data_IF_988052523299
#
_entry.id   IF_988052523299
#
_cell.length_a   1.000
_cell.length_b   1.000
_cell.length_c   1.000
_cell.angle_alpha   90.00
_cell.angle_beta   90.00
_cell.angle_gamma   90.00
#
_symmetry.space_group_name_H-M   'P 1'
#
loop_
_entity.id
_entity.type
_entity.pdbx_description
1 polymer ?
#
# COMPACT_ATOMS: atom_id res chain seq x y z
N UNK A 1 2.32 9.82 14.83
CA UNK A 1 1.49 9.05 14.57
C UNK A 1 0.92 8.75 13.41
N UNK A 2 0.87 7.41 12.77
CA UNK A 2 0.86 6.74 11.80
C UNK A 2 -0.76 6.99 10.97
N UNK A 3 -1.55 7.42 9.93
CA UNK A 3 -2.63 7.23 9.26
C UNK A 3 -2.41 6.15 8.31
N UNK A 4 -2.95 5.04 7.98
CA UNK A 4 -3.27 4.82 6.87
C UNK A 4 -4.53 5.02 6.08
N UNK A 5 -4.82 5.94 5.41
CA UNK A 5 -6.06 6.37 4.25
C UNK A 5 -6.20 5.11 3.05
N UNK A 6 -7.63 5.03 3.31
CA UNK A 6 -8.24 4.04 1.92
C UNK A 6 -9.39 4.51 1.29
N UNK A 7 -8.98 3.99 0.55
CA UNK A 7 -10.40 4.92 -0.26
C UNK A 7 -10.52 3.68 -1.32
N UNK A 8 -11.48 2.73 -1.12
CA UNK A 8 -11.94 1.51 -2.12
C UNK A 8 -13.51 1.68 -2.58
N UNK A 9 -13.17 1.46 -3.95
CA UNK A 9 -14.24 1.35 -5.20
C UNK A 9 -14.41 -0.41 -5.29
N UNK A 10 -15.25 -0.49 -6.51
CA UNK A 10 -15.72 -1.95 -6.14
C UNK A 10 -14.79 -2.74 -7.13
N UNK A 11 -13.83 -2.43 -7.36
CA UNK A 11 -12.45 -3.24 -7.96
C UNK A 11 -11.28 -2.85 -7.75
N UNK A 12 -11.05 -1.29 -7.10
CA UNK A 12 -10.06 -1.14 -6.76
C UNK A 12 -9.56 -0.56 -5.40
N UNK A 13 -8.17 -0.12 -4.90
CA UNK A 13 -8.43 -0.24 -3.90
C UNK A 13 -7.16 1.06 -3.20
N UNK A 14 -7.23 2.62 -3.26
CA UNK A 14 -6.39 3.72 -3.11
C UNK A 14 -5.80 3.90 -1.69
N UNK A 15 -4.38 3.62 -1.66
CA UNK A 15 -4.29 4.07 -0.29
C UNK A 15 -3.10 5.21 -0.08
N UNK A 16 -2.62 5.64 0.97
CA UNK A 16 -1.92 6.51 1.70
C UNK A 16 -1.29 6.28 2.77
N UNK A 17 -0.30 6.19 3.49
CA UNK A 17 0.07 6.17 4.89
C UNK A 17 1.02 7.53 5.13
N UNK A 18 0.38 8.18 6.06
CA UNK A 18 0.64 9.85 6.59
C UNK A 18 1.17 9.75 7.76
N UNK A 19 2.38 10.59 7.89
CA UNK A 19 3.00 10.87 9.16
C UNK A 19 2.25 12.23 9.71
N UNK A 20 1.27 12.16 10.71
CA UNK A 20 0.45 13.03 11.46
C UNK A 20 1.23 14.35 12.05
N UNK A 21 2.67 14.11 12.90
CA UNK A 21 3.88 14.79 13.20
C UNK A 21 4.50 15.92 12.33
N UNK A 22 5.15 14.96 11.05
CA UNK A 22 5.03 15.88 10.21
C UNK A 22 4.43 16.41 8.60
N UNK A 23 3.19 15.99 8.56
CA UNK A 23 2.23 15.76 7.42
C UNK A 23 2.56 15.33 6.66
N UNK A 24 3.68 14.53 6.03
CA UNK A 24 4.48 13.85 5.13
C UNK A 24 3.57 12.80 4.96
N UNK A 25 3.42 12.41 3.45
CA UNK A 25 3.21 10.85 2.94
C UNK A 25 4.14 9.91 2.91
N UNK A 26 4.52 9.13 3.24
CA UNK A 26 5.33 7.99 3.76
C UNK A 26 5.38 7.27 2.32
N UNK A 27 3.92 6.47 2.37
CA UNK A 27 3.53 6.01 0.73
C UNK A 27 2.52 5.99 0.02
N UNK A 28 2.15 6.02 -0.77
CA UNK A 28 0.89 5.49 -1.98
C UNK A 28 0.41 4.41 -2.86
N UNK A 29 -0.32 4.08 -2.99
CA UNK A 29 -0.27 3.15 -4.10
C UNK A 29 -2.16 3.34 -4.17
N UNK A 30 -1.88 1.67 -5.64
CA UNK A 30 -3.49 1.64 -5.88
C UNK A 30 -3.31 -0.04 -6.27
N UNK A 31 -4.24 -0.70 -5.75
CA UNK A 31 -4.60 -1.85 -5.94
C UNK A 31 -5.89 -1.61 -7.14
N UNK A 32 -5.59 -2.42 -8.17
CA UNK A 32 -6.65 -2.53 -9.10
C UNK A 32 -6.94 -3.51 -9.92
N UNK A 33 -8.15 -3.91 -10.29
CA UNK A 33 -8.30 -5.61 -11.14
C UNK A 33 -8.99 -6.55 -9.79
N UNK A 34 -9.30 -5.59 -9.04
CA UNK A 34 -9.36 -6.78 -7.48
C UNK A 34 -10.64 -7.70 -8.28
N UNK A 35 -10.54 -9.16 -7.55
CA UNK A 35 -11.84 -10.06 -7.91
C UNK A 35 -11.29 -10.01 -9.45
N UNK A 36 -10.14 -9.65 -10.29
CA UNK A 36 -9.77 -10.09 -11.35
C UNK A 36 -8.27 -10.65 -11.46
N UNK A 37 -7.54 -10.65 -12.59
CA UNK A 37 -5.91 -10.59 -12.95
C UNK A 37 -5.16 -9.96 -11.82
N UNK A 38 -5.65 -8.74 -11.01
CA UNK A 38 -5.09 -8.04 -9.99
C UNK A 38 -3.73 -7.08 -10.20
N UNK A 39 -3.42 -6.23 -10.28
CA UNK A 39 -1.67 -5.68 -10.20
C UNK A 39 -2.16 -4.50 -9.19
N UNK A 40 -1.01 -4.21 -8.18
CA UNK A 40 -0.45 -3.70 -7.14
C UNK A 40 0.61 -2.90 -7.44
N UNK A 41 0.04 -1.28 -7.95
CA UNK A 41 1.40 -0.02 -7.37
C UNK A 41 1.53 0.37 -6.21
N UNK A 42 2.68 -0.04 -5.73
CA UNK A 42 3.25 0.36 -4.62
C UNK A 42 4.61 1.39 -4.51
N UNK A 43 3.87 2.95 -4.21
CA UNK A 43 4.86 3.82 -4.58
C UNK A 43 5.48 4.34 -2.62
N UNK A 44 6.33 3.91 -2.44
CA UNK A 44 7.49 4.77 -0.93
C UNK A 44 8.06 5.72 -1.42
N UNK A 45 7.49 6.65 -0.37
CA UNK A 45 7.76 8.32 -0.96
C UNK A 45 8.94 9.08 0.37
N UNK A 46 10.17 7.92 0.90
CA UNK A 46 11.11 7.65 1.45
C UNK A 46 12.48 7.76 0.77
N UNK A 47 13.76 8.27 0.78
CA UNK A 47 14.46 8.10 0.29
C UNK A 47 15.05 6.59 -0.30
N UNK A 48 15.46 6.32 -1.32
CA UNK A 48 16.36 5.17 -1.66
C UNK A 48 15.33 3.52 -1.41
N UNK A 49 14.20 3.70 -1.18
CA UNK A 49 13.14 2.02 -1.50
C UNK A 49 12.56 2.49 -3.05
N UNK A 50 12.53 1.73 -3.44
CA UNK A 50 11.71 0.65 -4.76
C UNK A 50 10.80 1.25 -5.02
N UNK A 51 10.16 1.16 -6.41
CA UNK A 51 8.57 1.07 -6.49
C UNK A 51 8.49 -0.08 -6.81
N UNK A 52 7.58 -1.12 -5.88
CA UNK A 52 6.41 -1.91 -6.55
C UNK A 52 5.24 -1.50 -7.53
N UNK A 53 5.41 -2.49 -8.91
CA UNK A 53 4.74 -2.25 -9.70
C UNK A 53 4.18 -3.41 -10.71
N UNK A 54 3.62 -4.52 -9.92
CA UNK A 54 3.63 -5.75 -10.87
C UNK A 54 1.85 -6.17 -10.55
N UNK A 55 1.38 -7.26 -11.48
CA UNK A 55 0.54 -8.08 -11.47
C UNK A 55 0.25 -8.99 -9.88
N UNK A 56 -0.36 -8.97 -9.33
CA UNK A 56 -0.70 -9.75 -7.73
C UNK A 56 -2.24 -10.11 -7.65
N UNK A 57 -2.30 -11.24 -7.82
CA UNK A 57 -3.83 -11.51 -7.69
C UNK A 57 -4.12 -11.48 -5.98
N UNK A 58 -5.09 -10.16 -6.85
CA UNK A 58 -6.31 -9.99 -5.26
C UNK A 58 -7.75 -10.60 -5.55
N UNK A 59 -7.79 -11.65 -4.97
CA UNK A 59 -9.26 -12.20 -5.34
C UNK A 59 -10.59 -11.44 -4.91
N UNK A 60 -10.45 -10.58 -3.80
CA UNK A 60 -11.42 -10.01 -2.94
C UNK A 60 -10.43 -8.36 -1.90
N UNK A 61 -11.04 -7.62 -1.57
CA UNK A 61 -10.36 -6.60 -0.99
C UNK A 61 -9.79 -6.86 0.29
N UNK A 62 -9.60 -8.22 1.06
CA UNK A 62 -9.32 -8.30 1.91
C UNK A 62 -7.65 -8.48 1.53
N UNK A 63 -7.41 -9.87 0.07
CA UNK A 63 -6.00 -9.82 0.14
C UNK A 63 -5.50 -8.74 -0.58
N UNK A 64 -6.19 -7.73 -1.09
CA UNK A 64 -5.85 -6.32 -1.65
C UNK A 64 -5.17 -5.88 -0.46
N UNK A 65 -5.87 -5.57 0.79
CA UNK A 65 -5.27 -4.94 2.09
C UNK A 65 -4.10 -5.46 2.48
N UNK A 66 -4.22 -6.92 2.29
CA UNK A 66 -3.03 -7.86 2.97
C UNK A 66 -1.84 -7.44 2.15
N UNK A 67 -1.92 -7.34 0.74
CA UNK A 67 -1.12 -6.86 0.03
C UNK A 67 -0.29 -5.46 0.60
N UNK A 68 -1.70 -4.46 0.82
CA UNK A 68 -0.92 -3.63 1.16
C UNK A 68 -0.15 -3.22 2.32
N UNK A 69 -0.93 -4.48 3.42
CA UNK A 69 0.42 -4.38 4.69
C UNK A 69 1.31 -5.03 4.47
N UNK A 70 1.43 -6.19 3.56
CA UNK A 70 2.82 -6.84 3.17
C UNK A 70 3.90 -5.65 2.59
N UNK A 71 3.68 -4.90 1.68
CA UNK A 71 4.05 -3.35 1.42
C UNK A 71 4.74 -2.64 1.73
N UNK A 72 4.16 -2.33 2.90
CA UNK A 72 4.02 -0.76 3.64
C UNK A 72 5.07 -1.93 4.80
N UNK A 73 4.88 -2.82 5.37
CA UNK A 73 6.19 -3.97 6.22
C UNK A 73 7.09 -4.21 5.31
N UNK A 74 7.15 -4.18 4.37
CA UNK A 74 8.24 -5.39 3.62
C UNK A 74 9.70 -4.25 3.60
N UNK A 75 10.63 -5.44 4.06
CA UNK A 75 12.37 -5.03 4.22
C UNK A 75 12.92 -4.19 3.05
N UNK A 76 12.02 -4.75 2.16
CA UNK A 76 12.57 -3.92 0.51
C UNK A 76 12.07 -2.53 0.10
N UNK A 77 10.69 -3.04 0.27
CA UNK A 77 9.06 -1.71 -0.40
C UNK A 77 9.12 -1.03 0.92
N UNK A 78 8.81 -1.49 2.29
CA UNK A 78 8.15 -0.93 3.39
C UNK A 78 8.78 0.97 3.74
N UNK A 79 7.81 1.02 4.77
CA UNK A 79 7.93 2.55 4.90
C UNK A 79 8.02 2.37 6.37
N UNK A 80 7.52 1.21 7.08
CA UNK A 80 6.97 0.98 8.53
C UNK A 80 7.73 0.10 8.79
N UNK A 81 8.42 -0.55 10.16
CA UNK A 81 8.34 -2.27 10.08
C UNK A 81 7.69 -3.11 10.77
N UNK A 82 6.82 -2.64 11.17
CA UNK A 82 5.64 -3.00 11.58
C UNK A 82 4.24 -3.01 11.72
N UNK A 83 3.14 -3.27 11.86
CA UNK A 83 1.78 -3.27 12.07
C UNK A 83 1.95 -2.32 13.33
N UNK A 84 2.61 -2.13 14.20
CA UNK A 84 2.48 -1.73 16.05
C UNK A 84 2.81 -0.48 15.67
N UNK A 85 3.28 0.65 15.16
CA UNK A 85 4.22 1.85 15.00
C UNK A 85 2.39 2.61 14.25
#
# INVERSE_FOLDING_TARGET
MKILVINAGSSSLKYQLIDMETEHVLAKGLCERIGLDGHLKHTPLVDGKPVFDEDLPMPTHSEAIAAVIDKLTSAEYGVVASMKE
#
